data_IF_766748566160
#
_entry.id   IF_766748566160
#
_cell.length_a   1.000
_cell.length_b   1.000
_cell.length_c   1.000
_cell.angle_alpha   90.00
_cell.angle_beta   90.00
_cell.angle_gamma   90.00
#
_symmetry.space_group_name_H-M   'P 1'
#
loop_
_entity.id
_entity.type
_entity.pdbx_description
1 polymer ?
#
# COMPACT_ATOMS: atom_id res chain seq x y z
N UNK A 1 9.10 13.68 1.63
CA UNK A 1 9.16 14.00 2.91
C UNK A 1 8.85 14.79 3.49
N UNK A 2 9.74 16.19 2.97
CA UNK A 2 9.61 17.24 3.53
C UNK A 2 8.25 18.19 4.09
N UNK A 3 7.32 18.00 3.53
CA UNK A 3 6.14 18.26 3.37
C UNK A 3 5.22 17.59 4.69
N UNK A 4 5.72 16.21 4.50
CA UNK A 4 5.30 15.64 6.29
C UNK A 4 5.38 16.11 6.85
N UNK A 5 6.50 16.41 7.10
CA UNK A 5 7.21 16.98 8.28
C UNK A 5 6.46 18.23 9.24
N UNK A 6 6.79 19.21 7.92
CA UNK A 6 5.67 20.56 8.31
C UNK A 6 3.82 19.71 8.88
N UNK A 7 3.52 18.72 8.29
CA UNK A 7 2.07 18.43 8.59
C UNK A 7 2.48 17.88 9.99
N UNK A 8 2.73 17.22 9.91
CA UNK A 8 3.18 16.61 11.71
C UNK A 8 3.04 17.55 12.38
N UNK A 9 4.00 18.43 12.42
CA UNK A 9 4.17 19.81 12.98
C UNK A 9 2.85 20.13 13.66
N UNK A 10 2.38 21.00 12.80
CA UNK A 10 1.18 20.85 12.69
C UNK A 10 0.04 19.92 13.21
N UNK A 11 0.25 18.85 13.28
CA UNK A 11 -0.73 18.18 14.28
C UNK A 11 -0.55 17.86 15.48
N UNK A 12 1.18 17.91 15.57
CA UNK A 12 1.46 17.66 16.94
C UNK A 12 1.14 19.04 17.71
N UNK A 13 1.20 20.44 16.81
CA UNK A 13 0.30 21.65 17.68
C UNK A 13 -1.38 21.60 18.08
N UNK A 14 -1.95 20.85 17.15
CA UNK A 14 -3.50 20.38 17.05
C UNK A 14 -3.78 19.38 18.36
N UNK A 15 -2.81 19.04 18.63
CA UNK A 15 -2.97 17.37 19.52
C UNK A 15 -2.56 18.11 20.81
N UNK A 16 -1.85 19.36 20.78
CA UNK A 16 -1.43 19.61 22.34
C UNK A 16 -2.60 20.35 22.66
N UNK A 17 -3.24 20.98 21.87
CA UNK A 17 -4.11 22.04 22.15
C UNK A 17 -5.66 21.28 21.96
N UNK A 18 -5.86 20.29 21.32
CA UNK A 18 -7.29 19.56 21.26
C UNK A 18 -6.89 17.80 21.80
N UNK A 19 -6.77 17.46 23.05
CA UNK A 19 -6.04 16.12 23.33
C UNK A 19 -7.19 15.34 23.14
N UNK A 20 -7.84 15.11 22.26
CA UNK A 20 -9.25 14.00 21.75
C UNK A 20 -8.79 13.11 20.84
N UNK A 21 -8.95 12.18 20.67
CA UNK A 21 -9.03 10.80 19.42
C UNK A 21 -10.01 11.99 18.32
N UNK A 22 -9.55 11.64 17.76
CA UNK A 22 -10.53 11.84 16.26
C UNK A 22 -9.72 12.79 14.90
N UNK A 23 -8.23 13.03 15.08
CA UNK A 23 -7.88 13.09 13.62
C UNK A 23 -8.27 14.30 13.26
N UNK A 24 -8.34 14.36 11.72
CA UNK A 24 -8.71 15.52 11.01
C UNK A 24 -10.36 16.11 11.49
N UNK A 25 -11.02 15.13 11.68
CA UNK A 25 -12.07 15.27 12.08
C UNK A 25 -12.44 16.22 13.27
N UNK A 26 -11.80 15.90 14.41
CA UNK A 26 -12.29 16.23 15.26
C UNK A 26 -11.34 18.12 15.24
N UNK A 27 -9.89 18.00 14.97
CA UNK A 27 -9.20 19.11 14.69
C UNK A 27 -10.41 20.28 13.95
N UNK A 28 -11.06 19.85 12.81
CA UNK A 28 -11.71 20.67 11.62
C UNK A 28 -12.75 20.74 12.17
N UNK A 29 -13.66 20.01 13.19
CA UNK A 29 -14.84 20.23 13.91
C UNK A 29 -14.76 21.25 15.15
N UNK A 30 -13.24 22.11 16.09
CA UNK A 30 -13.11 22.64 16.63
C UNK A 30 -12.97 24.16 15.78
N UNK A 31 -12.11 23.94 14.83
CA UNK A 31 -10.90 25.09 13.85
C UNK A 31 -12.70 26.11 12.89
N UNK A 32 -13.05 25.10 11.89
CA UNK A 32 -13.71 25.02 11.08
C UNK A 32 -15.02 25.22 11.38
N UNK A 33 -15.88 24.29 11.88
CA UNK A 33 -17.03 24.46 12.50
C UNK A 33 -17.72 22.71 11.48
N UNK A 34 -18.97 22.31 12.22
CA UNK A 34 -19.37 20.77 11.69
C UNK A 34 -19.52 20.13 10.36
N UNK A 35 -20.09 21.49 9.49
CA UNK A 35 -20.17 20.91 8.12
C UNK A 35 -18.69 20.93 7.23
N UNK A 36 -17.82 21.63 7.71
CA UNK A 36 -16.31 21.02 7.02
C UNK A 36 -15.74 19.90 7.75
N UNK A 37 -15.84 19.87 8.88
CA UNK A 37 -15.96 18.61 9.81
C UNK A 37 -16.79 17.11 9.32
N UNK A 38 -17.78 17.21 8.95
CA UNK A 38 -18.36 16.22 8.31
C UNK A 38 -18.34 15.78 6.63
N UNK A 39 -17.81 16.96 6.00
CA UNK A 39 -17.05 16.33 5.03
C UNK A 39 -15.81 15.55 4.61
N UNK A 40 -14.78 16.25 6.04
CA UNK A 40 -13.43 15.60 5.81
C UNK A 40 -13.71 14.33 6.79
N UNK A 41 -14.59 14.06 7.83
CA UNK A 41 -14.81 13.00 8.07
C UNK A 41 -15.26 11.81 7.05
N UNK A 42 -16.41 12.27 6.47
CA UNK A 42 -16.66 11.25 5.18
C UNK A 42 -15.03 10.99 4.04
N UNK A 43 -14.50 12.20 3.99
CA UNK A 43 -13.13 11.71 3.25
C UNK A 43 -12.09 11.04 3.92
N UNK A 44 -12.02 10.81 5.24
CA UNK A 44 -11.12 9.93 6.02
C UNK A 44 -12.03 8.82 5.80
N UNK A 45 -12.87 8.39 5.94
CA UNK A 45 -13.64 7.48 5.86
C UNK A 45 -13.67 6.11 5.06
N UNK A 46 -13.68 7.28 3.69
CA UNK A 46 -13.24 6.83 2.10
C UNK A 46 -11.58 6.41 2.18
N UNK A 47 -11.19 7.28 2.30
CA UNK A 47 -9.45 7.23 2.59
C UNK A 47 -8.94 5.72 3.17
N UNK A 48 -9.48 5.28 4.30
CA UNK A 48 -9.05 4.36 5.10
C UNK A 48 -9.76 2.83 4.54
N UNK A 49 -11.19 3.13 4.06
CA UNK A 49 -12.01 1.59 3.31
C UNK A 49 -11.36 1.60 2.17
N UNK A 50 -10.80 2.11 1.19
CA UNK A 50 -9.97 1.93 0.07
C UNK A 50 -8.52 1.68 0.53
N UNK A 51 -7.50 2.10 1.03
CA UNK A 51 -6.65 1.90 1.81
C UNK A 51 -6.51 0.15 2.14
N UNK A 52 -7.76 0.11 2.84
CA UNK A 52 -7.80 -1.30 3.92
C UNK A 52 -7.95 -2.13 3.35
N UNK A 53 -8.87 -2.05 1.77
CA UNK A 53 -9.47 -3.13 0.38
C UNK A 53 -7.92 -3.15 -0.21
N UNK A 54 -7.27 -2.14 -0.31
CA UNK A 54 -5.96 -2.38 -1.65
C UNK A 54 -5.07 -3.40 -0.67
N UNK A 55 -4.92 -3.12 0.48
CA UNK A 55 -3.55 -3.94 1.00
C UNK A 55 -3.86 -4.78 1.27
N UNK A 56 -5.43 -5.10 1.86
CA UNK A 56 -5.97 -6.72 1.75
C UNK A 56 -5.53 -7.45 0.50
N UNK A 57 -6.24 -7.11 -0.85
CA UNK A 57 -5.67 -7.48 -2.15
C UNK A 57 -4.18 -8.10 -1.84
N UNK A 58 -3.74 -7.12 -1.92
CA UNK A 58 -1.90 -6.99 -1.94
C UNK A 58 -1.30 -8.20 -1.20
N UNK A 59 -2.13 -8.13 0.34
CA UNK A 59 -1.36 -9.52 1.09
C UNK A 59 -2.04 -10.25 0.69
N UNK A 60 -3.01 -10.68 0.31
CA UNK A 60 -3.72 -11.94 -0.71
C UNK A 60 -2.76 -12.19 -1.64
N UNK A 61 -2.37 -11.71 -2.52
CA UNK A 61 -1.13 -11.84 -3.34
C UNK A 61 -0.27 -12.69 -3.00
N UNK A 62 0.63 -11.61 -1.97
CA UNK A 62 1.73 -12.31 -1.43
C UNK A 62 1.53 -13.11 -0.63
N UNK A 63 0.54 -13.71 -0.44
CA UNK A 63 0.34 -14.93 0.82
C UNK A 63 -0.23 -16.58 -0.39
N UNK A 64 -0.74 -15.87 -1.56
CA UNK A 64 -0.47 -16.78 -2.71
C UNK A 64 0.50 -17.24 -3.05
N UNK A 65 1.06 -16.10 -3.24
CA UNK A 65 3.19 -16.55 -3.67
C UNK A 65 3.87 -17.36 -2.66
N UNK A 66 3.73 -16.76 -1.81
CA UNK A 66 4.31 -17.59 -0.35
C UNK A 66 3.93 -19.27 -0.12
N UNK A 67 2.47 -19.62 -0.82
CA UNK A 67 2.03 -20.96 -0.22
C UNK A 67 2.53 -21.41 -1.87
N UNK A 68 3.01 -20.94 -2.54
CA UNK A 68 3.63 -21.37 -3.83
C UNK A 68 2.40 -21.74 -5.01
N UNK A 69 1.30 -21.11 -4.82
CA UNK A 69 -0.17 -20.99 -5.96
C UNK A 69 -0.79 -22.05 -4.95
N UNK A 70 -0.71 -22.34 -3.86
CA UNK A 70 -2.30 -23.39 -2.99
C UNK A 70 -3.58 -22.46 -3.32
N UNK A 71 -3.84 -21.64 -3.36
CA UNK A 71 -4.80 -21.04 -3.29
C UNK A 71 -5.65 -20.97 -5.26
N UNK A 72 -6.07 -21.35 -5.10
CA UNK A 72 -7.03 -21.74 -6.43
C UNK A 72 -7.37 -20.13 -6.75
N UNK A 73 -7.20 -19.66 -8.76
CA UNK A 73 -7.46 -18.57 -9.03
C UNK A 73 -9.03 -17.88 -8.43
N UNK A 74 -9.85 -18.53 -8.60
CA UNK A 74 -11.39 -18.39 -8.44
C UNK A 74 -11.27 -17.79 -6.89
N UNK A 75 -10.86 -17.87 -5.88
CA UNK A 75 -10.60 -17.96 -4.69
C UNK A 75 -9.77 -16.71 -4.11
N UNK A 76 -8.67 -16.47 -5.02
CA UNK A 76 -7.98 -14.80 -4.54
C UNK A 76 -7.93 -14.17 -5.36
N UNK A 77 -9.19 -14.37 -6.44
CA UNK A 77 -9.37 -12.57 -7.48
C UNK A 77 -10.77 -12.60 -7.35
N UNK A 78 -11.23 -10.73 -7.77
CA UNK A 78 -12.44 -10.38 -7.84
C UNK A 78 -13.23 -11.02 -8.76
N UNK A 79 -14.49 -11.03 -9.34
CA UNK A 79 -15.54 -11.73 -10.04
C UNK A 79 -15.23 -10.91 -11.32
N UNK A 80 -14.75 -9.33 -11.30
CA UNK A 80 -14.51 -8.76 -12.74
C UNK A 80 -12.97 -8.80 -12.85
N UNK A 81 -12.36 -9.53 -12.58
CA UNK A 81 -11.06 -10.26 -13.03
C UNK A 81 -11.20 -11.88 -13.98
N UNK A 82 -10.62 -11.79 -14.98
CA UNK A 82 -10.98 -13.23 -15.88
C UNK A 82 -9.54 -13.26 -16.26
N UNK A 83 -8.74 -14.04 -16.49
CA UNK A 83 -7.38 -15.05 -16.51
C UNK A 83 -7.72 -15.98 -17.81
N UNK A 84 -6.95 -15.99 -18.66
CA UNK A 84 -7.28 -17.30 -19.65
C UNK A 84 -6.22 -17.78 -19.67
N UNK A 85 -6.09 -19.26 -19.12
CA UNK A 85 -4.79 -19.92 -19.49
C UNK A 85 -4.40 -20.21 -20.53
N UNK A 86 -2.92 -20.29 -20.79
CA UNK A 86 -2.30 -21.49 -21.92
C UNK A 86 -3.21 -22.33 -23.03
N UNK A 87 -4.32 -22.85 -22.27
CA UNK A 87 -5.20 -24.28 -22.82
C UNK A 87 -6.60 -23.28 -23.61
N UNK A 88 -6.33 -21.70 -23.05
CA UNK A 88 -7.78 -21.24 -23.91
C UNK A 88 -9.07 -21.27 -22.83
N UNK A 89 -8.70 -21.84 -21.45
CA UNK A 89 -9.84 -22.05 -20.67
C UNK A 89 -9.99 -20.74 -19.64
N UNK A 90 -11.25 -19.62 -19.47
CA UNK A 90 -11.21 -18.84 -19.19
C UNK A 90 -11.67 -19.06 -17.28
N UNK A 91 -11.16 -18.44 -16.76
CA UNK A 91 -11.27 -18.88 -15.23
C UNK A 91 -11.32 -16.97 -14.91
N UNK A 92 -12.52 -17.03 -14.37
CA UNK A 92 -13.12 -15.59 -13.29
C UNK A 92 -13.05 -15.84 -12.30
N UNK A 93 -12.41 -14.82 -11.01
CA UNK A 93 -12.44 -14.96 -9.90
C UNK A 93 -13.93 -15.07 -9.30
N UNK A 94 -14.09 -15.22 -7.96
CA UNK A 94 -15.14 -15.59 -7.75
C UNK A 94 -15.54 -14.47 -6.58
N UNK A 95 -14.31 -14.40 -5.71
CA UNK A 95 -14.52 -13.71 -4.14
C UNK A 95 -12.79 -13.87 -3.63
N UNK A 96 -12.32 -13.01 -3.32
CA UNK A 96 -10.68 -13.05 -2.82
C UNK A 96 -11.01 -13.09 -1.08
N UNK A 97 -11.10 -14.85 -0.98
CA UNK A 97 -11.44 -15.01 0.31
C UNK A 97 -9.93 -14.42 1.21
N UNK A 98 -9.14 -14.58 1.15
CA UNK A 98 -7.74 -14.47 2.30
C UNK A 98 -7.84 -12.71 2.67
N UNK A 99 -7.88 -11.80 1.22
CA UNK A 99 -8.69 -10.52 1.51
C UNK A 99 -9.65 -10.47 3.11
N UNK A 100 -10.48 -11.00 2.65
CA UNK A 100 -11.99 -11.28 3.13
C UNK A 100 -11.60 -11.55 4.84
N UNK A 101 -10.80 -12.61 4.92
CA UNK A 101 -10.28 -12.79 6.20
C UNK A 101 -9.56 -12.15 7.30
N UNK A 102 -8.52 -11.74 6.39
CA UNK A 102 -7.65 -11.01 7.07
C UNK A 102 -8.02 -9.58 7.27
N UNK A 103 -9.08 -8.96 6.51
CA UNK A 103 -10.34 -7.93 7.33
C UNK A 103 -11.57 -8.20 8.28
N UNK A 104 -11.41 -9.07 8.47
CA UNK A 104 -12.61 -9.55 9.32
C UNK A 104 -11.65 -9.95 10.85
N UNK A 105 -10.44 -10.46 10.37
CA UNK A 105 -9.39 -11.06 11.10
C UNK A 105 -8.97 -9.53 12.16
N UNK A 106 -8.81 -8.50 11.61
CA UNK A 106 -8.34 -7.06 12.18
C UNK A 106 -9.41 -6.55 12.78
N UNK A 107 -10.98 -6.33 11.88
CA UNK A 107 -11.71 -6.07 12.85
C UNK A 107 -12.12 -6.46 13.71
N UNK A 108 -12.01 -7.84 14.40
CA UNK A 108 -12.48 -8.63 15.28
C UNK A 108 -11.29 -8.21 16.44
N UNK A 109 -10.25 -8.26 15.87
CA UNK A 109 -8.96 -7.13 16.94
C UNK A 109 -9.17 -5.71 17.30
N UNK A 110 -9.89 -5.11 16.24
CA UNK A 110 -10.08 -3.80 16.91
C UNK A 110 -11.29 -3.26 17.40
N UNK A 111 -12.43 -4.44 17.44
CA UNK A 111 -13.44 -4.82 18.54
C UNK A 111 -13.00 -4.95 19.40
N UNK A 112 -12.20 -5.79 19.90
CA UNK A 112 -11.65 -6.47 21.12
C UNK A 112 -11.21 -5.56 22.00
N UNK A 113 -10.27 -4.18 21.35
CA UNK A 113 -9.69 -3.23 22.44
C UNK A 113 -8.46 -2.33 21.89
N UNK A 114 -8.36 -1.09 22.12
CA UNK A 114 -7.50 -0.25 21.48
C UNK A 114 -5.74 -0.65 21.97
N UNK A 115 -6.32 -1.13 23.19
CA UNK A 115 -4.82 -1.68 23.64
C UNK A 115 -4.13 -2.61 22.88
N UNK A 116 -4.78 -3.77 23.24
CA UNK A 116 -4.33 -5.00 22.14
C UNK A 116 -4.00 -4.91 20.69
N UNK A 117 -5.07 -3.80 20.32
CA UNK A 117 -4.35 -3.79 18.99
C UNK A 117 -2.92 -2.84 18.57
N UNK A 118 -2.85 -1.87 20.13
CA UNK A 118 -1.84 -0.95 19.89
C UNK A 118 -0.52 -1.73 19.95
N UNK A 119 -0.47 -2.69 20.85
CA UNK A 119 0.74 -3.73 20.83
C UNK A 119 0.39 -4.55 19.64
N UNK A 120 -0.35 -5.32 18.82
CA UNK A 120 0.05 -5.69 17.50
C UNK A 120 0.58 -4.79 16.81
N UNK A 121 0.00 -3.93 16.90
CA UNK A 121 0.47 -2.52 15.79
C UNK A 121 1.70 -2.07 16.03
N UNK A 122 2.34 -2.54 17.60
CA UNK A 122 3.65 -2.01 17.62
C UNK A 122 5.11 -2.83 17.13
N UNK A 123 4.03 -4.23 17.60
CA UNK A 123 5.07 -5.47 17.15
C UNK A 123 5.27 -5.53 15.62
N UNK A 124 4.20 -5.55 14.86
CA UNK A 124 4.21 -5.18 13.27
C UNK A 124 4.96 -4.18 12.76
N UNK A 125 5.26 -3.11 13.45
CA UNK A 125 5.67 -2.02 13.41
C UNK A 125 7.49 -2.01 13.38
N UNK A 126 7.75 -2.82 14.72
CA UNK A 126 9.20 -3.02 14.48
C UNK A 126 9.54 -3.91 13.74
N UNK A 127 9.20 -5.09 13.51
CA UNK A 127 9.50 -6.23 12.66
C UNK A 127 9.79 -5.29 11.40
N UNK A 128 8.69 -4.42 10.38
CA UNK A 128 8.50 -3.91 9.65
C UNK A 128 9.65 -3.24 9.38
N UNK A 129 9.90 -2.06 10.30
CA UNK A 129 11.46 -2.12 10.43
C UNK A 129 12.82 -2.16 10.42
N UNK A 130 12.71 -3.35 10.95
CA UNK A 130 13.96 -3.93 11.16
C UNK A 130 14.35 -4.62 9.77
N UNK A 131 13.17 -5.49 8.55
CA UNK A 131 12.99 -6.07 7.90
C UNK A 131 13.88 -4.68 6.75
N UNK A 132 12.97 -3.23 6.96
CA UNK A 132 13.36 -2.32 5.92
C UNK A 132 14.90 -1.96 6.13
N UNK A 133 15.79 -1.72 7.64
CA UNK A 133 16.95 -1.89 7.60
C UNK A 133 17.63 -2.68 7.41
N UNK A 134 17.62 -4.12 7.44
CA UNK A 134 18.21 -5.22 6.93
C UNK A 134 18.19 -5.15 5.57
N UNK A 135 17.36 -4.66 4.82
CA UNK A 135 17.36 -5.18 3.22
C UNK A 135 17.98 -3.69 2.94
N UNK A 136 17.83 -2.49 3.41
CA UNK A 136 19.08 -1.25 3.21
C UNK A 136 20.57 -1.31 3.46
N UNK A 137 20.46 -2.53 4.29
CA UNK A 137 22.08 -2.81 4.90
C UNK A 137 22.54 -3.93 3.87
N UNK A 138 21.81 -5.02 3.41
CA UNK A 138 22.08 -6.39 2.43
C UNK A 138 22.12 -5.13 1.17
N UNK A 139 21.11 -4.57 1.15
CA UNK A 139 21.24 -3.93 -0.39
C UNK A 139 22.17 -2.87 -1.27
N UNK A 140 22.81 -2.47 0.17
CA UNK A 140 23.72 -1.47 0.09
C UNK A 140 24.91 -1.93 -0.64
N UNK A 141 25.29 -3.33 -0.58
CA UNK A 141 26.79 -3.84 -1.36
C UNK A 141 26.85 -4.23 -3.12
N UNK A 142 25.03 -4.31 -3.19
CA UNK A 142 24.68 -4.49 -4.70
C UNK A 142 24.82 -2.85 -5.23
N UNK A 143 24.52 -2.19 -5.04
CA UNK A 143 24.24 -0.77 -5.33
C UNK A 143 25.37 -0.68 -6.66
N UNK A 144 25.23 -0.65 -7.96
CA UNK A 144 26.35 -0.13 -9.06
C UNK A 144 26.28 1.26 -9.37
N UNK A 145 27.31 2.03 -9.47
CA UNK A 145 26.95 3.78 -9.38
C UNK A 145 27.03 3.05 -11.18
N UNK A 146 27.18 2.54 -11.89
CA UNK A 146 26.41 2.50 -13.76
C UNK A 146 25.44 2.79 -13.95
N UNK A 147 24.57 2.03 -12.86
CA UNK A 147 23.12 2.19 -12.97
C UNK A 147 22.31 3.36 -12.78
N UNK A 148 22.99 4.44 -12.25
CA UNK A 148 22.86 6.05 -11.49
C UNK A 148 22.92 6.91 -12.96
N UNK A 149 23.35 6.74 -13.85
CA UNK A 149 24.19 7.14 -14.78
C UNK A 149 23.62 6.63 -16.30
N UNK A 150 23.07 7.34 -16.87
CA UNK A 150 22.10 9.05 -16.86
C UNK A 150 20.87 9.30 -16.24
N UNK A 151 20.67 9.56 -14.93
CA UNK A 151 19.67 10.16 -14.05
C UNK A 151 18.32 10.40 -15.09
N UNK A 152 18.71 10.99 -16.42
CA UNK A 152 17.87 11.50 -17.48
C UNK A 152 17.58 10.96 -18.63
N UNK A 153 16.77 9.74 -19.31
CA UNK A 153 16.86 9.69 -20.86
C UNK A 153 17.18 10.72 -21.41
N UNK A 154 18.68 10.82 -22.39
CA UNK A 154 18.43 11.29 -22.91
C UNK A 154 17.45 11.55 -24.29
N UNK A 155 17.44 12.47 -24.36
CA UNK A 155 16.39 12.72 -25.87
C UNK A 155 16.63 12.42 -26.98
N UNK A 156 15.95 11.41 -27.60
CA UNK A 156 16.29 10.91 -28.52
C UNK A 156 16.93 8.70 -28.44
N UNK A 157 17.14 8.44 -27.57
CA UNK A 157 17.32 7.03 -27.06
C UNK A 157 16.22 6.33 -27.96
N UNK A 158 16.73 5.70 -28.88
CA UNK A 158 15.94 3.85 -29.40
C UNK A 158 15.59 3.34 -28.25
N UNK A 159 14.82 2.88 -28.02
CA UNK A 159 14.25 1.45 -27.37
C UNK A 159 15.52 0.27 -26.94
N UNK A 160 15.58 0.50 -25.88
CA UNK A 160 16.42 -1.00 -24.62
C UNK A 160 15.99 -2.09 -25.18
N UNK A 161 17.06 -2.85 -25.79
CA UNK A 161 16.54 -3.93 -26.35
C UNK A 161 17.40 -5.16 -24.77
N UNK A 162 17.29 -6.14 -24.86
CA UNK A 162 18.03 -7.34 -24.24
C UNK A 162 18.64 -8.12 -25.30
N UNK A 163 19.91 -8.57 -24.61
CA UNK A 163 20.53 -9.37 -25.94
C UNK A 163 20.19 -10.52 -26.77
N UNK A 164 19.10 -10.67 -26.27
CA UNK A 164 17.84 -11.55 -27.27
C UNK A 164 17.02 -10.67 -28.17
N UNK A 165 17.42 -9.33 -28.46
CA UNK A 165 16.84 -8.53 -29.19
C UNK A 165 15.06 -8.60 -28.94
N UNK A 166 14.88 -8.69 -27.74
CA UNK A 166 13.32 -7.96 -27.51
C UNK A 166 13.39 -6.59 -26.54
N UNK A 167 12.75 -5.56 -26.83
CA UNK A 167 12.75 -4.60 -26.40
C UNK A 167 11.84 -4.64 -24.92
N UNK A 168 13.03 -3.89 -23.98
CA UNK A 168 13.03 -3.97 -22.65
C UNK A 168 12.22 -2.68 -22.24
N UNK A 169 12.29 -1.72 -22.87
CA UNK A 169 11.38 -0.61 -22.73
C UNK A 169 11.84 0.65 -23.69
N UNK A 170 10.48 1.04 -24.11
CA UNK A 170 10.64 2.26 -25.50
C UNK A 170 10.74 3.32 -24.67
N UNK A 171 11.61 4.10 -24.99
CA UNK A 171 11.48 5.30 -24.56
C UNK A 171 11.38 6.55 -26.02
N UNK A 172 11.39 6.19 -27.36
CA UNK A 172 10.80 6.82 -28.24
C UNK A 172 9.47 7.83 -27.86
N UNK A 173 8.45 7.56 -27.08
CA UNK A 173 7.32 8.79 -27.16
C UNK A 173 7.77 9.38 -26.08
N UNK A 174 8.50 9.16 -25.01
CA UNK A 174 8.34 9.92 -23.62
C UNK A 174 8.95 11.70 -23.90
N UNK A 175 8.06 12.41 -23.84
CA UNK A 175 8.18 13.74 -23.69
C UNK A 175 7.73 14.56 -24.51
#
# INVERSE_FOLDING_TARGET
>A
AVGCAFAGLCYAEFAAMIPIAGSAYAYSYVTMGELVAWIIGWALIMEYALGAATVSIAWSEYLNKLTGGAIPYEWSHSPFESFTDSMGVAHSGIMNAPALIILLALTLLLIKGSQESAIVNAIIVFIKVAIVIIFIAVGWQFIKPENHTPYLIPAGQAAVTDSAGKVIADYSGAF
#
